data_IF_273928876309
#
_entry.id   IF_273928876309
#
_cell.length_a   1.000
_cell.length_b   1.000
_cell.length_c   1.000
_cell.angle_alpha   90.00
_cell.angle_beta   90.00
_cell.angle_gamma   90.00
#
_symmetry.space_group_name_H-M   'P 1'
#
loop_
_entity.id
_entity.type
_entity.pdbx_description
1 polymer ?
#
# COMPACT_ATOMS: atom_id res chain seq x y z
N UNK A 1 9.18 43.25 -41.33
CA UNK A 1 8.56 43.69 -41.49
C UNK A 1 7.16 44.38 -40.61
N UNK A 2 7.55 45.55 -40.41
CA UNK A 2 6.80 46.07 -38.90
C UNK A 2 5.34 46.33 -39.27
N UNK A 3 4.54 45.73 -38.61
CA UNK A 3 3.35 45.90 -38.94
C UNK A 3 2.51 46.57 -37.72
N UNK A 4 2.53 47.83 -37.55
CA UNK A 4 2.03 48.33 -36.50
C UNK A 4 0.56 48.90 -36.97
N UNK A 5 -0.61 48.13 -36.17
CA UNK A 5 -1.88 48.66 -36.35
C UNK A 5 -2.61 49.22 -34.96
N UNK A 6 -2.55 50.43 -35.48
CA UNK A 6 -3.55 50.56 -33.83
C UNK A 6 -4.69 50.33 -33.93
N UNK A 7 -5.85 49.88 -34.48
CA UNK A 7 -7.13 49.04 -34.17
C UNK A 7 -7.47 48.24 -35.62
N UNK A 8 -7.66 47.26 -35.55
CA UNK A 8 -7.77 46.07 -36.29
C UNK A 8 -7.39 44.66 -36.41
N UNK A 9 -7.66 43.72 -36.07
CA UNK A 9 -7.40 42.48 -36.76
C UNK A 9 -6.38 41.75 -37.79
N UNK A 10 -5.49 41.45 -37.67
CA UNK A 10 -4.19 41.49 -38.65
C UNK A 10 -4.23 39.63 -38.92
N UNK A 11 -5.02 39.79 -40.64
CA UNK A 11 -5.24 37.81 -40.27
C UNK A 11 -3.98 37.93 -41.87
N UNK A 12 -3.24 36.60 -41.13
CA UNK A 12 -2.70 36.00 -42.23
C UNK A 12 -2.81 34.62 -42.74
N UNK A 13 -3.31 34.32 -43.85
CA UNK A 13 -3.85 33.49 -44.01
C UNK A 13 -5.28 34.06 -44.66
N UNK A 14 -6.41 32.77 -45.76
CA UNK A 14 -7.44 33.08 -46.22
C UNK A 14 -7.69 31.28 -46.33
N UNK A 15 -6.99 30.66 -45.95
CA UNK A 15 -7.36 29.69 -45.89
C UNK A 15 -7.11 28.30 -44.35
N UNK A 16 -7.28 27.41 -44.40
CA UNK A 16 -7.17 26.61 -43.46
C UNK A 16 -5.94 25.56 -43.33
N UNK A 17 -4.76 25.73 -44.54
CA UNK A 17 -3.65 25.43 -44.38
C UNK A 17 -2.52 25.99 -44.86
N UNK A 18 -3.22 27.47 -44.63
CA UNK A 18 -1.71 28.22 -44.14
C UNK A 18 -1.00 28.28 -42.89
N UNK A 19 0.52 28.10 -43.19
CA UNK A 19 1.36 27.79 -42.63
C UNK A 19 1.73 29.22 -41.92
N UNK A 20 2.13 29.60 -40.98
CA UNK A 20 2.94 30.94 -40.59
C UNK A 20 3.78 30.80 -39.36
N UNK A 21 5.20 30.54 -40.34
CA UNK A 21 6.54 30.37 -39.75
C UNK A 21 7.36 31.82 -39.01
N UNK A 22 7.31 31.91 -37.76
CA UNK A 22 8.21 32.92 -37.01
C UNK A 22 9.25 32.18 -36.59
N UNK A 23 10.72 32.70 -37.40
CA UNK A 23 11.47 32.81 -37.01
C UNK A 23 12.31 33.68 -36.09
N UNK A 24 12.36 33.36 -34.88
CA UNK A 24 12.86 34.28 -33.44
C UNK A 24 11.69 34.34 -32.64
N UNK A 25 11.47 34.92 -31.47
CA UNK A 25 10.46 35.02 -30.16
C UNK A 25 9.54 35.35 -30.44
N UNK A 26 8.24 35.30 -30.42
CA UNK A 26 6.80 35.61 -30.26
C UNK A 26 6.25 36.19 -28.95
N UNK A 27 6.31 37.25 -28.61
CA UNK A 27 6.40 38.02 -27.88
C UNK A 27 4.79 38.70 -28.11
N UNK A 28 3.87 38.33 -27.03
CA UNK A 28 2.49 38.21 -26.59
C UNK A 28 2.37 39.39 -25.32
N UNK A 29 2.18 40.48 -25.56
CA UNK A 29 1.91 40.94 -24.44
C UNK A 29 0.10 41.72 -24.24
N UNK A 30 -0.09 41.34 -23.00
CA UNK A 30 -1.66 42.22 -22.79
C UNK A 30 -2.82 41.29 -23.34
N UNK A 31 -2.65 40.44 -23.79
CA UNK A 31 -3.91 39.34 -24.34
C UNK A 31 -3.75 37.59 -24.71
N UNK A 32 -4.92 36.90 -24.41
CA UNK A 32 -4.87 35.59 -24.68
C UNK A 32 -4.41 35.11 -26.08
N UNK A 33 -3.24 34.03 -26.09
CA UNK A 33 -3.46 33.29 -27.47
C UNK A 33 -4.48 32.55 -27.86
N UNK A 34 -5.15 32.59 -28.88
CA UNK A 34 -6.52 31.54 -28.90
C UNK A 34 -6.19 30.73 -29.64
N UNK A 35 -6.35 29.56 -30.13
CA UNK A 35 -5.80 29.09 -30.81
C UNK A 35 -7.30 28.13 -31.35
N UNK A 36 -7.98 28.55 -32.38
CA UNK A 36 -9.14 28.17 -32.75
C UNK A 36 -9.32 27.32 -34.31
N UNK A 37 -9.37 26.09 -34.39
CA UNK A 37 -9.48 25.01 -35.03
C UNK A 37 -10.51 24.48 -35.57
N UNK A 38 -11.65 25.20 -35.09
CA UNK A 38 -12.78 24.93 -34.72
C UNK A 38 -13.54 23.44 -34.11
N UNK A 39 -12.55 23.38 -32.93
CA UNK A 39 -11.88 21.97 -32.40
C UNK A 39 -11.42 22.29 -30.98
N UNK A 40 -11.05 23.59 -31.01
CA UNK A 40 -10.50 23.95 -29.43
C UNK A 40 -9.16 23.24 -29.14
N UNK A 41 -8.78 22.50 -30.22
CA UNK A 41 -7.58 21.95 -29.66
C UNK A 41 -6.11 22.80 -29.48
N UNK A 42 -5.12 22.32 -28.54
CA UNK A 42 -3.55 23.34 -28.37
C UNK A 42 -2.84 21.90 -28.84
N UNK A 43 -1.74 22.28 -30.03
CA UNK A 43 -0.69 21.53 -30.26
C UNK A 43 0.53 22.14 -30.31
N UNK A 44 1.16 21.71 -29.48
CA UNK A 44 3.06 22.63 -29.64
C UNK A 44 4.02 21.75 -29.39
N UNK A 45 4.69 21.25 -30.45
CA UNK A 45 5.67 20.17 -30.42
C UNK A 45 5.65 19.69 -32.08
N UNK A 46 6.76 18.94 -32.62
CA UNK A 46 6.89 17.85 -33.76
C UNK A 46 5.55 16.84 -33.41
N UNK A 47 4.57 16.85 -34.46
CA UNK A 47 3.71 15.60 -34.50
C UNK A 47 2.86 15.63 -33.07
N UNK A 48 2.64 16.70 -32.65
CA UNK A 48 2.16 16.74 -31.50
C UNK A 48 0.29 16.74 -31.97
N UNK A 49 -1.10 15.78 -31.88
CA UNK A 49 -1.95 15.92 -32.65
C UNK A 49 -1.47 15.19 -33.78
N UNK A 50 -0.95 14.30 -34.22
CA UNK A 50 -0.18 13.94 -35.27
C UNK A 50 -1.11 13.44 -36.59
N UNK A 51 -2.19 13.11 -35.93
CA UNK A 51 -2.84 11.88 -37.15
C UNK A 51 -3.79 12.67 -38.29
N UNK A 52 -3.75 12.26 -39.57
CA UNK A 52 -4.68 13.06 -40.73
C UNK A 52 -6.14 12.59 -40.46
N UNK A 53 -6.87 13.85 -39.76
CA UNK A 53 -8.39 13.69 -40.02
C UNK A 53 -8.51 13.27 -38.06
N UNK A 54 -7.85 13.57 -37.45
CA UNK A 54 -8.05 13.70 -36.17
C UNK A 54 -9.53 14.68 -35.66
N UNK A 55 -10.22 13.89 -35.04
CA UNK A 55 -12.29 14.71 -34.93
C UNK A 55 -12.54 15.13 -33.06
N UNK A 56 -10.86 14.83 -32.54
CA UNK A 56 -11.15 14.94 -31.23
C UNK A 56 -11.43 16.85 -30.66
N UNK A 57 -11.60 16.99 -29.66
CA UNK A 57 -12.05 18.50 -28.81
C UNK A 57 -11.34 18.32 -27.84
N UNK A 58 -11.25 19.90 -27.69
CA UNK A 58 -10.76 20.69 -26.07
C UNK A 58 -9.34 19.74 -25.58
N UNK A 59 -8.51 19.19 -26.61
CA UNK A 59 -7.41 18.98 -26.23
C UNK A 59 -6.28 19.61 -25.80
N UNK A 60 -5.04 19.16 -24.86
CA UNK A 60 -3.97 20.50 -25.14
C UNK A 60 -2.83 18.92 -25.07
N UNK A 61 -2.05 19.38 -26.03
CA UNK A 61 -0.73 18.31 -26.53
C UNK A 61 0.44 19.23 -26.51
N UNK A 62 1.19 19.04 -25.90
CA UNK A 62 2.50 19.83 -25.73
C UNK A 62 3.59 18.37 -25.75
N UNK A 63 4.60 18.80 -26.34
CA UNK A 63 5.85 17.96 -26.58
C UNK A 63 6.15 16.72 -28.18
N UNK A 64 7.25 16.68 -28.71
CA UNK A 64 7.06 15.78 -29.30
C UNK A 64 6.43 14.42 -29.11
N UNK A 65 5.62 14.75 -30.61
CA UNK A 65 4.90 13.08 -30.20
C UNK A 65 3.70 13.18 -29.52
N UNK A 66 3.36 13.63 -28.34
CA UNK A 66 2.26 14.20 -27.89
C UNK A 66 1.15 13.79 -28.45
N UNK A 67 0.12 12.40 -27.91
CA UNK A 67 -0.92 12.13 -28.45
C UNK A 67 -0.63 11.77 -30.15
N UNK A 68 0.23 11.37 -30.65
CA UNK A 68 0.85 10.95 -31.86
C UNK A 68 -0.35 10.09 -32.63
N UNK A 69 -0.65 9.17 -31.93
CA UNK A 69 -1.72 8.10 -33.00
C UNK A 69 -3.05 8.47 -32.66
N UNK A 70 -3.38 9.56 -32.34
CA UNK A 70 -5.22 10.13 -31.28
C UNK A 70 -5.35 9.80 -33.07
N UNK A 71 -6.16 8.87 -33.05
CA UNK A 71 -7.17 9.35 -34.46
C UNK A 71 -8.84 8.39 -34.02
N UNK A 72 -9.16 8.41 -32.37
CA UNK A 72 -10.37 8.85 -32.23
C UNK A 72 -11.79 9.90 -32.38
N UNK A 73 -12.77 9.61 -32.56
CA UNK A 73 -13.92 10.46 -32.97
C UNK A 73 -13.90 10.89 -31.92
N UNK A 74 -14.20 10.19 -30.41
CA UNK A 74 -14.16 11.01 -28.45
C UNK A 74 -13.13 11.09 -27.91
N UNK A 75 -11.30 11.34 -28.78
CA UNK A 75 -10.54 11.40 -28.16
C UNK A 75 -10.48 13.27 -27.26
N UNK A 76 -11.18 13.38 -26.47
CA UNK A 76 -11.64 14.92 -25.50
C UNK A 76 -10.76 15.10 -24.40
N UNK A 77 -11.07 16.49 -24.35
CA UNK A 77 -10.67 16.63 -22.77
C UNK A 77 -9.41 16.07 -22.44
N UNK A 78 -8.61 16.02 -22.80
CA UNK A 78 -7.40 15.60 -22.64
C UNK A 78 -6.17 16.40 -22.52
N UNK A 79 -5.53 16.08 -21.08
CA UNK A 79 -4.04 17.46 -21.27
C UNK A 79 -3.07 16.67 -21.07
N UNK A 80 -2.10 16.96 -22.13
CA UNK A 80 -1.05 15.73 -23.28
C UNK A 80 0.11 16.83 -22.82
N UNK A 81 1.45 16.19 -21.79
CA UNK A 81 2.07 17.09 -21.78
C UNK A 81 3.27 16.50 -21.66
N UNK A 82 4.56 15.89 -23.02
CA UNK A 82 5.97 15.45 -22.72
C UNK A 82 5.93 14.50 -23.75
N UNK A 83 7.40 14.08 -24.04
CA UNK A 83 7.82 13.26 -25.25
C UNK A 83 6.89 12.29 -25.17
N UNK A 84 6.38 11.64 -25.98
CA UNK A 84 5.85 10.46 -26.68
C UNK A 84 4.48 10.00 -24.93
N UNK A 85 4.27 11.60 -24.52
CA UNK A 85 3.06 11.31 -23.44
C UNK A 85 1.63 10.71 -24.68
N UNK A 86 0.79 9.96 -23.70
CA UNK A 86 0.18 9.81 -24.32
C UNK A 86 -0.24 9.17 -26.00
N UNK A 87 1.15 8.77 -26.52
CA UNK A 87 1.56 8.17 -27.62
C UNK A 87 0.66 7.25 -28.42
N UNK A 88 0.12 6.43 -28.09
CA UNK A 88 -1.06 5.28 -28.81
C UNK A 88 -2.05 5.94 -28.38
N UNK A 89 -3.06 6.86 -28.46
CA UNK A 89 -4.24 7.13 -27.92
C UNK A 89 -5.51 6.68 -29.32
N UNK A 90 -5.36 5.39 -28.86
CA UNK A 90 -6.39 4.25 -30.05
C UNK A 90 -7.49 5.00 -30.63
N UNK A 91 -8.49 4.36 -31.04
CA UNK A 91 -9.44 4.71 -31.86
C UNK A 91 -10.81 5.54 -31.24
N UNK A 92 -11.07 4.92 -29.91
CA UNK A 92 -12.75 5.58 -29.56
C UNK A 92 -12.37 5.62 -28.21
N UNK A 93 -13.15 6.86 -27.75
CA UNK A 93 -13.02 7.30 -26.02
C UNK A 93 -11.98 7.50 -24.94
N UNK A 94 -11.16 7.91 -25.97
CA UNK A 94 -9.80 8.30 -24.77
C UNK A 94 -10.01 10.00 -24.28
N UNK A 95 -11.04 9.77 -23.05
CA UNK A 95 -11.04 11.28 -22.70
C UNK A 95 -10.87 11.47 -21.11
N UNK A 96 -10.68 13.01 -20.83
CA UNK A 96 -10.63 13.43 -19.42
C UNK A 96 -9.30 12.95 -18.70
N UNK A 97 -8.19 12.32 -19.33
CA UNK A 97 -7.14 12.23 -19.09
C UNK A 97 -6.42 13.68 -19.07
N UNK A 98 -5.46 13.44 -17.88
CA UNK A 98 -3.95 14.24 -17.69
C UNK A 98 -3.02 13.39 -17.12
N UNK A 99 -2.03 13.52 -18.22
CA UNK A 99 -0.62 12.84 -18.51
C UNK A 99 0.42 13.94 -18.65
N UNK A 100 1.54 13.83 -17.64
CA UNK A 100 2.31 15.12 -17.64
C UNK A 100 3.93 14.07 -17.65
N UNK A 101 4.55 14.00 -18.11
CA UNK A 101 6.01 13.77 -17.90
C UNK A 101 6.14 13.17 -19.63
N UNK A 102 7.85 12.66 -19.35
CA UNK A 102 7.81 11.69 -20.41
C UNK A 102 7.30 10.26 -20.74
N UNK A 103 6.62 9.95 -21.80
CA UNK A 103 6.27 8.32 -22.04
C UNK A 103 5.01 8.39 -20.87
N UNK A 104 4.17 9.29 -19.96
CA UNK A 104 3.07 9.17 -19.57
C UNK A 104 1.95 8.92 -20.31
N UNK A 105 1.27 7.80 -19.79
CA UNK A 105 0.08 7.20 -20.24
C UNK A 105 0.65 6.65 -21.66
N UNK A 106 1.72 6.52 -22.03
CA UNK A 106 2.40 6.64 -23.64
C UNK A 106 1.12 5.22 -24.06
N UNK A 107 0.89 4.23 -23.72
CA UNK A 107 0.05 2.89 -24.30
C UNK A 107 -1.40 2.95 -24.04
N UNK A 108 -1.69 4.41 -23.80
CA UNK A 108 -2.97 4.37 -23.37
C UNK A 108 -3.99 4.14 -25.04
N UNK A 109 -4.30 2.93 -25.51
CA UNK A 109 -5.18 3.14 -26.86
C UNK A 109 -6.53 2.28 -26.61
N UNK A 110 -7.58 1.91 -25.60
CA UNK A 110 -8.67 1.75 -25.32
C UNK A 110 -9.64 2.72 -25.16
N UNK A 111 -10.60 2.33 -25.75
CA UNK A 111 -11.53 4.07 -25.48
C UNK A 111 -12.41 3.62 -24.99
N UNK A 112 -11.89 2.68 -23.54
CA UNK A 112 -11.83 2.68 -21.76
C UNK A 112 -11.69 3.05 -20.99
N UNK A 113 -9.52 3.59 -21.84
CA UNK A 113 -8.94 4.53 -20.60
C UNK A 113 -9.31 6.19 -20.69
N UNK A 114 -9.55 6.33 -19.36
CA UNK A 114 -10.15 7.63 -19.15
C UNK A 114 -10.59 7.98 -18.14
N UNK A 115 -10.49 9.36 -17.44
CA UNK A 115 -10.44 10.03 -16.48
C UNK A 115 -9.07 9.00 -15.50
N UNK A 116 -8.05 9.37 -16.19
CA UNK A 116 -6.71 8.78 -15.48
C UNK A 116 -5.73 9.79 -15.02
N UNK A 117 -5.53 10.09 -13.87
CA UNK A 117 -3.85 11.21 -14.15
C UNK A 117 -2.65 10.68 -13.82
N UNK A 118 -1.62 10.99 -15.03
CA UNK A 118 -0.31 10.68 -14.43
C UNK A 118 0.72 10.97 -14.65
N UNK A 119 1.20 11.56 -13.19
CA UNK A 119 2.25 12.65 -13.63
C UNK A 119 3.85 11.72 -13.21
N UNK A 120 4.61 11.76 -14.51
CA UNK A 120 5.95 11.55 -13.95
C UNK A 120 6.48 10.17 -15.26
N UNK A 121 7.86 10.48 -15.17
CA UNK A 121 8.91 9.46 -16.55
C UNK A 121 7.62 8.43 -16.01
N UNK A 122 7.41 7.95 -16.81
CA UNK A 122 6.74 6.30 -17.97
C UNK A 122 5.77 6.20 -16.42
N UNK A 123 5.30 6.84 -15.85
CA UNK A 123 3.59 7.17 -14.88
C UNK A 123 2.64 6.51 -16.36
N UNK A 124 2.01 5.25 -15.25
CA UNK A 124 0.96 4.10 -16.47
C UNK A 124 1.41 4.25 -17.86
N UNK A 125 2.57 3.86 -17.88
CA UNK A 125 3.39 3.93 -19.16
C UNK A 125 2.60 2.67 -20.07
N UNK A 126 1.91 1.69 -19.37
CA UNK A 126 1.31 0.36 -20.03
C UNK A 126 0.07 0.32 -20.01
N UNK A 127 -0.49 1.56 -19.52
CA UNK A 127 -2.10 1.51 -19.30
C UNK A 127 -2.64 1.12 -20.32
N UNK A 128 -3.61 0.47 -20.75
CA UNK A 128 -4.53 0.07 -22.22
C UNK A 128 -5.70 0.57 -22.30
N UNK A 129 -6.45 -0.11 -20.85
CA UNK A 129 -7.55 0.42 -20.76
C UNK A 129 -8.17 0.90 -19.30
N UNK A 130 -7.17 0.38 -18.51
CA UNK A 130 -7.30 0.66 -17.21
C UNK A 130 -8.47 2.32 -16.85
N UNK A 131 -9.39 2.54 -16.09
CA UNK A 131 -9.77 4.33 -15.85
C UNK A 131 -9.61 4.16 -14.71
N UNK A 132 -9.95 5.95 -14.00
CA UNK A 132 -9.41 6.69 -13.13
C UNK A 132 -8.79 6.09 -12.39
N UNK A 133 -7.77 5.84 -12.41
CA UNK A 133 -6.08 5.87 -11.70
C UNK A 133 -5.79 7.07 -11.94
N UNK A 134 -4.99 7.51 -10.50
CA UNK A 134 -4.29 8.28 -10.13
C UNK A 134 -3.07 7.81 -9.53
N UNK A 135 -1.86 8.68 -10.88
CA UNK A 135 -0.62 7.68 -11.36
C UNK A 135 0.55 9.20 -10.94
N UNK A 136 1.19 9.00 -9.58
CA UNK A 136 2.14 10.42 -9.56
C UNK A 136 3.39 9.81 -9.24
N UNK A 137 4.66 10.01 -9.95
CA UNK A 137 5.61 9.43 -10.09
C UNK A 137 6.28 8.54 -10.82
N UNK A 138 7.89 8.97 -10.93
CA UNK A 138 8.62 7.90 -11.81
C UNK A 138 8.40 6.55 -11.52
N UNK A 139 7.87 5.92 -12.92
CA UNK A 139 7.19 4.86 -12.79
C UNK A 139 6.38 4.29 -12.00
N UNK A 140 4.91 5.50 -11.49
CA UNK A 140 3.84 4.79 -10.88
C UNK A 140 3.17 4.25 -11.62
N UNK A 141 3.15 2.88 -11.24
CA UNK A 141 1.75 2.50 -12.34
C UNK A 141 2.02 1.66 -13.23
N UNK A 142 3.43 1.18 -13.71
CA UNK A 142 3.58 1.20 -14.96
C UNK A 142 3.22 -0.33 -15.46
N UNK A 143 2.96 -1.04 -14.96
CA UNK A 143 2.49 -2.46 -15.40
C UNK A 143 0.94 -2.57 -15.12
N UNK A 144 0.37 -1.83 -15.36
CA UNK A 144 -1.37 -1.68 -14.26
C UNK A 144 -2.28 -1.51 -15.62
N UNK A 145 -2.10 -2.71 -16.46
CA UNK A 145 -2.78 -2.45 -18.16
C UNK A 145 -3.95 -1.98 -17.85
N UNK A 146 -4.68 -2.75 -17.37
CA UNK A 146 -6.83 -3.15 -17.31
C UNK A 146 -7.50 -3.02 -15.78
N UNK A 147 -6.35 -2.09 -15.04
CA UNK A 147 -6.66 -1.99 -13.62
C UNK A 147 -7.13 -0.36 -13.61
N UNK A 148 -8.00 -0.68 -12.88
CA UNK A 148 -9.26 0.44 -12.54
C UNK A 148 -9.07 0.79 -11.33
N UNK A 149 -9.78 2.59 -10.90
CA UNK A 149 -9.59 3.03 -9.46
C UNK A 149 -8.70 3.13 -8.43
N UNK A 150 -7.11 2.53 -8.84
CA UNK A 150 -5.59 3.07 -8.23
C UNK A 150 -5.40 4.44 -7.95
N UNK A 151 -5.03 4.46 -6.79
CA UNK A 151 -3.85 5.66 -6.47
C UNK A 151 -2.64 5.40 -6.31
N UNK A 152 -1.69 5.29 -6.84
CA UNK A 152 0.23 5.39 -6.70
C UNK A 152 0.48 6.29 -6.77
N UNK A 153 0.97 6.65 -5.94
CA UNK A 153 1.82 8.05 -5.57
C UNK A 153 3.37 7.66 -4.88
N UNK A 154 4.30 7.75 -5.21
CA UNK A 154 5.87 7.55 -5.00
C UNK A 154 6.29 7.01 -6.32
N UNK A 155 7.82 6.62 -6.16
CA UNK A 155 8.85 6.03 -7.28
C UNK A 155 8.34 4.49 -7.29
N UNK A 156 8.00 4.06 -8.09
CA UNK A 156 7.94 2.33 -8.25
C UNK A 156 6.16 2.16 -7.43
N UNK A 157 5.56 2.94 -6.64
CA UNK A 157 4.19 2.60 -6.08
C UNK A 157 3.46 1.83 -7.28
N UNK A 158 3.29 1.09 -6.99
CA UNK A 158 2.41 -0.15 -8.19
C UNK A 158 2.96 -0.25 -9.23
N UNK A 159 4.33 -0.56 -9.31
CA UNK A 159 4.81 -0.89 -10.89
C UNK A 159 4.61 -1.81 -11.27
N UNK A 160 4.08 -3.20 -10.54
CA UNK A 160 3.88 -4.17 -11.07
C UNK A 160 5.15 -5.41 -11.11
N UNK A 161 4.56 -6.17 -11.93
CA UNK A 161 5.56 -7.20 -12.20
C UNK A 161 6.10 -7.04 -13.69
N UNK A 162 7.15 -7.01 -14.15
CA UNK A 162 7.56 -6.51 -16.04
C UNK A 162 6.62 -7.80 -16.84
N UNK A 163 6.62 -9.54 -16.47
CA UNK A 163 6.50 -10.08 -17.08
C UNK A 163 4.49 -10.54 -16.89
N UNK A 164 3.82 -9.70 -15.92
CA UNK A 164 2.38 -9.76 -15.77
C UNK A 164 1.85 -8.80 -15.88
N UNK A 165 0.82 -8.47 -17.02
CA UNK A 165 -0.56 -7.24 -17.01
C UNK A 165 -0.85 -7.08 -15.79
N UNK A 166 -1.16 -6.09 -15.07
CA UNK A 166 -1.51 -6.01 -13.67
C UNK A 166 -3.08 -5.64 -13.89
N UNK A 167 -3.78 -6.46 -13.15
CA UNK A 167 -5.72 -6.18 -13.58
C UNK A 167 -6.29 -5.40 -11.75
N UNK A 168 -5.41 -5.95 -10.83
CA UNK A 168 -6.09 -5.18 -9.87
C UNK A 168 -6.35 -3.83 -9.36
N UNK A 169 -7.62 -4.05 -9.37
CA UNK A 169 -8.41 -2.70 -8.60
C UNK A 169 -8.63 -2.24 -7.72
N UNK A 170 -8.70 -0.87 -7.19
CA UNK A 170 -9.12 -0.14 -5.60
C UNK A 170 -8.12 -0.47 -5.10
N UNK A 171 -6.71 -0.32 -5.07
CA UNK A 171 -5.81 0.05 -4.81
C UNK A 171 -5.39 1.39 -4.27
N UNK A 172 -4.65 1.45 -2.88
CA UNK A 172 -3.50 2.64 -2.41
C UNK A 172 -2.61 2.45 -2.30
N UNK A 173 -1.44 3.17 -3.57
CA UNK A 173 -0.30 2.76 -2.62
C UNK A 173 0.35 4.25 -2.93
N UNK A 174 1.11 4.81 -2.11
CA UNK A 174 1.84 5.58 -1.03
C UNK A 174 2.73 5.62 -0.38
N UNK A 175 3.84 5.46 -1.63
CA UNK A 175 5.32 5.82 -1.39
C UNK A 175 6.59 5.40 -1.89
N UNK A 176 7.81 4.85 -1.68
CA UNK A 176 8.63 4.41 -2.46
C UNK A 176 8.44 3.01 -2.59
N UNK A 177 8.03 2.65 -3.64
CA UNK A 177 7.80 0.99 -4.05
C UNK A 177 6.94 0.09 -2.94
N UNK A 178 5.30 1.17 -2.96
CA UNK A 178 4.66 0.76 -1.71
C UNK A 178 3.68 0.26 -3.12
N UNK A 179 3.61 -1.43 -2.54
CA UNK A 179 2.41 -2.43 -3.43
C UNK A 179 3.19 -2.49 -5.19
N UNK A 180 4.90 -2.88 -5.12
CA UNK A 180 5.75 -2.23 -6.36
C UNK A 180 5.10 -4.01 -7.02
N UNK A 181 5.43 -4.90 -6.58
CA UNK A 181 5.03 -6.38 -6.52
C UNK A 181 3.42 -6.47 -7.26
N UNK A 182 2.69 -5.37 -6.92
CA UNK A 182 1.12 -5.82 -7.45
C UNK A 182 0.85 -6.46 -8.89
N UNK A 183 0.22 -7.27 -8.92
CA UNK A 183 -0.67 -7.81 -10.09
C UNK A 183 -2.24 -8.09 -10.45
N UNK A 184 -2.63 -8.80 -9.48
CA UNK A 184 -3.64 -8.78 -9.45
C UNK A 184 -5.07 -8.52 -8.05
N UNK A 185 -3.91 -8.09 -7.06
CA UNK A 185 -4.41 -7.34 -5.92
C UNK A 185 -5.51 -6.56 -6.21
N UNK A 186 -6.20 -6.47 -4.99
CA UNK A 186 -7.51 -5.58 -5.45
C UNK A 186 -7.84 -5.09 -3.66
N UNK A 187 -7.87 -4.04 -3.44
CA UNK A 187 -8.74 -3.52 -2.27
C UNK A 187 -8.09 -3.07 -1.29
N UNK A 188 -6.78 -2.71 -1.59
CA UNK A 188 -5.60 -2.89 -0.38
C UNK A 188 -5.02 -1.30 -0.30
N UNK A 189 -4.39 -1.55 1.19
CA UNK A 189 -3.80 0.05 1.14
C UNK A 189 -2.82 0.00 1.98
N UNK A 190 -1.71 0.67 0.89
CA UNK A 190 -0.61 0.41 1.35
C UNK A 190 0.42 1.70 1.53
N UNK A 191 0.69 2.40 2.76
CA UNK A 191 1.30 3.48 2.45
C UNK A 191 2.79 3.34 4.01
N UNK A 192 4.13 4.32 2.80
CA UNK A 192 4.97 4.21 3.62
C UNK A 192 5.94 3.31 2.90
N UNK A 193 7.35 3.53 3.08
CA UNK A 193 8.70 2.72 1.92
C UNK A 193 8.09 1.46 1.49
N UNK A 194 8.69 0.48 1.01
CA UNK A 194 8.39 -0.52 0.89
C UNK A 194 7.34 -1.17 1.76
N UNK A 195 6.11 -0.23 1.87
CA UNK A 195 4.47 -1.28 2.35
C UNK A 195 4.36 -1.72 1.31
N UNK A 196 3.83 -3.29 1.97
CA UNK A 196 3.38 -4.60 1.22
C UNK A 196 4.20 -4.81 -0.21
N UNK A 197 5.81 -4.11 -0.44
CA UNK A 197 6.61 -4.59 -1.68
C UNK A 197 6.25 -5.61 -2.58
N UNK A 198 6.16 -7.11 -2.06
CA UNK A 198 5.90 -8.51 -2.56
C UNK A 198 4.82 -8.40 -3.01
N UNK A 199 3.70 -7.79 -2.51
CA UNK A 199 2.30 -8.37 -2.69
C UNK A 199 1.91 -8.47 -3.94
N UNK A 200 1.72 -9.83 -4.38
CA UNK A 200 1.25 -9.87 -6.04
C UNK A 200 -0.73 -9.65 -6.29
N UNK A 201 -1.07 -11.02 -5.23
CA UNK A 201 -2.39 -11.33 -5.11
C UNK A 201 -3.27 -11.07 -3.95
N UNK A 202 -2.32 -10.50 -2.83
CA UNK A 202 -3.03 -10.02 -1.62
C UNK A 202 -4.42 -8.78 -1.85
N UNK A 203 -5.54 -9.50 -1.23
CA UNK A 203 -6.38 -8.40 -1.57
C UNK A 203 -6.90 -8.16 -0.08
N UNK A 204 -7.68 -6.90 0.21
CA UNK A 204 -8.23 -6.53 1.24
C UNK A 204 -7.35 -6.17 2.89
N UNK A 205 -6.32 -6.02 2.62
CA UNK A 205 -5.61 -5.71 3.35
C UNK A 205 -5.12 -4.04 3.52
N UNK A 206 -4.67 -3.67 4.99
CA UNK A 206 -4.44 -2.18 5.33
C UNK A 206 -3.07 -2.45 6.12
N UNK A 207 -1.61 -1.92 5.13
CA UNK A 207 -0.66 -2.33 5.07
C UNK A 207 0.29 -0.88 5.48
N UNK A 208 0.79 -0.23 6.57
CA UNK A 208 1.00 1.18 6.89
C UNK A 208 2.17 1.39 7.75
N UNK A 209 3.45 1.75 7.10
CA UNK A 209 4.67 2.16 7.95
C UNK A 209 5.62 1.69 6.72
N UNK A 210 7.19 2.08 7.20
CA UNK A 210 7.62 1.66 6.44
C UNK A 210 8.34 0.01 6.61
N UNK A 211 8.08 -0.98 5.45
CA UNK A 211 8.39 -2.11 5.09
C UNK A 211 7.48 -3.26 6.07
N UNK A 212 6.09 -2.70 6.64
CA UNK A 212 5.31 -3.52 6.43
C UNK A 212 4.28 -4.55 6.14
N UNK A 213 4.77 -5.35 6.47
CA UNK A 213 4.25 -6.58 5.36
C UNK A 213 5.26 -6.75 3.95
N UNK A 214 6.24 -6.55 4.58
CA UNK A 214 7.29 -6.44 2.94
C UNK A 214 7.09 -7.64 2.12
N UNK A 215 7.05 -8.70 2.87
CA UNK A 215 7.14 -9.81 2.09
C UNK A 215 6.25 -10.60 2.20
N UNK A 216 4.57 -10.28 2.08
CA UNK A 216 3.29 -10.55 1.72
C UNK A 216 3.86 -10.83 0.25
N UNK A 217 2.73 -11.81 -0.36
CA UNK A 217 2.60 -12.18 -1.89
C UNK A 217 1.40 -12.36 -1.92
N UNK A 218 0.47 -13.46 -1.48
CA UNK A 218 -0.91 -13.72 -1.55
C UNK A 218 -1.51 -13.30 -0.35
N UNK A 219 -1.60 -13.08 0.59
CA UNK A 219 -1.90 -13.45 2.14
C UNK A 219 -2.98 -11.96 2.24
N UNK A 220 -4.34 -12.51 2.41
CA UNK A 220 -5.54 -11.75 2.25
C UNK A 220 -5.48 -11.32 3.82
N UNK A 221 -6.71 -10.04 4.07
CA UNK A 221 -7.14 -9.40 5.09
C UNK A 221 -6.16 -8.91 6.40
N UNK A 222 -5.27 -8.68 6.22
CA UNK A 222 -4.43 -8.29 6.99
C UNK A 222 -4.66 -6.76 7.27
N UNK A 223 -4.23 -6.76 8.80
CA UNK A 223 -4.20 -5.01 9.60
C UNK A 223 -2.40 -4.49 9.84
N UNK A 224 -1.69 -4.57 9.31
CA UNK A 224 -0.49 -3.99 9.56
C UNK A 224 -0.25 -2.65 9.13
N UNK A 225 0.30 -2.48 10.88
CA UNK A 225 0.56 -0.90 11.48
C UNK A 225 1.86 -0.48 11.84
N UNK A 226 2.86 0.45 11.98
CA UNK A 226 3.96 0.45 12.00
C UNK A 226 4.98 -0.12 11.21
N UNK A 227 6.54 0.38 11.79
CA UNK A 227 7.90 -0.04 11.16
C UNK A 227 7.13 -1.64 11.30
N UNK A 228 7.73 -2.37 10.10
CA UNK A 228 8.62 -3.58 10.14
C UNK A 228 7.09 -4.61 10.89
N UNK A 229 5.93 -4.11 10.69
CA UNK A 229 4.70 -4.82 11.33
C UNK A 229 3.93 -5.92 10.21
N UNK A 230 4.18 -6.99 10.64
CA UNK A 230 4.12 -8.37 10.29
C UNK A 230 4.96 -8.69 8.54
N UNK A 231 6.43 -8.34 8.81
CA UNK A 231 7.13 -7.81 7.97
C UNK A 231 7.76 -9.24 7.21
N UNK A 232 7.50 -10.67 8.00
CA UNK A 232 8.00 -11.86 7.53
C UNK A 232 6.33 -12.23 6.91
N UNK A 233 5.56 -12.08 6.90
CA UNK A 233 4.01 -12.57 6.53
C UNK A 233 4.40 -13.03 4.78
N UNK A 234 4.59 -14.64 4.75
CA UNK A 234 4.47 -14.92 3.04
C UNK A 234 3.85 -15.52 2.76
N UNK A 235 2.57 -16.31 3.77
CA UNK A 235 1.83 -17.34 3.53
C UNK A 235 0.14 -17.43 3.72
N UNK A 236 -0.31 -17.59 2.49
CA UNK A 236 -2.19 -17.19 3.25
C UNK A 236 -2.64 -17.83 4.35
N UNK A 237 -1.91 -18.67 5.14
CA UNK A 237 -1.98 -18.94 6.44
C UNK A 237 -2.02 -17.97 7.65
N UNK A 238 -1.28 -16.96 7.19
CA UNK A 238 -1.18 -15.87 8.24
C UNK A 238 -2.34 -14.89 8.06
N UNK A 239 -3.51 -15.13 7.22
CA UNK A 239 -4.89 -14.19 6.89
C UNK A 239 -5.18 -13.69 8.11
N UNK A 240 -6.03 -12.94 7.79
CA UNK A 240 -6.94 -12.30 9.53
C UNK A 240 -5.84 -11.67 10.25
N UNK A 241 -4.68 -11.72 10.16
CA UNK A 241 -3.65 -10.76 11.63
C UNK A 241 -3.74 -9.83 11.52
N UNK A 242 -4.03 -9.13 12.63
CA UNK A 242 -3.77 -7.72 12.92
C UNK A 242 -2.53 -7.54 14.12
N UNK A 243 -1.77 -6.49 13.29
CA UNK A 243 -0.56 -6.62 13.56
C UNK A 243 -0.41 -4.74 13.96
N UNK A 244 -0.36 -4.01 14.62
CA UNK A 244 -0.04 -2.64 15.18
C UNK A 244 1.03 -2.08 16.32
N UNK A 245 1.51 -1.64 16.03
CA UNK A 245 3.08 -1.14 16.10
C UNK A 245 4.59 -1.42 16.07
N UNK A 246 5.29 -1.43 16.10
CA UNK A 246 6.50 -1.16 15.44
C UNK A 246 7.12 -2.94 16.09
N UNK A 247 7.40 -3.26 14.92
CA UNK A 247 7.78 -4.93 15.01
C UNK A 247 6.56 -5.75 15.91
N UNK A 248 5.45 -5.27 15.50
CA UNK A 248 4.43 -6.41 15.78
C UNK A 248 4.28 -7.34 15.07
N UNK A 249 4.50 -8.52 15.29
CA UNK A 249 4.32 -10.18 14.40
C UNK A 249 4.93 -10.09 13.67
N UNK A 250 6.52 -9.47 13.60
CA UNK A 250 7.26 -8.93 12.33
C UNK A 250 8.25 -10.29 12.05
N UNK A 251 8.11 -11.00 12.83
CA UNK A 251 8.88 -12.78 12.41
C UNK A 251 7.82 -13.80 11.99
N UNK A 252 6.02 -13.17 11.88
CA UNK A 252 5.24 -14.38 11.75
C UNK A 252 5.17 -14.75 10.25
N UNK A 253 5.43 -16.00 9.74
CA UNK A 253 5.60 -16.73 8.82
C UNK A 253 4.04 -17.59 7.89
N UNK A 254 3.56 -18.11 8.50
CA UNK A 254 2.13 -18.74 8.54
C UNK A 254 0.99 -18.64 9.83
N UNK A 255 1.51 -18.07 10.96
CA UNK A 255 0.58 -18.32 11.93
C UNK A 255 -0.55 -17.06 11.81
N UNK A 256 -1.69 -17.87 11.74
CA UNK A 256 -3.29 -16.81 11.60
C UNK A 256 -4.01 -16.37 12.60
N UNK A 257 -4.79 -15.72 12.77
CA UNK A 257 -5.71 -14.71 13.32
C UNK A 257 -5.20 -14.41 14.91
N UNK A 258 -4.29 -13.70 14.56
CA UNK A 258 -3.38 -12.68 15.45
C UNK A 258 -3.98 -11.72 15.74
N UNK A 259 -4.18 -11.14 16.99
CA UNK A 259 -4.38 -9.77 17.50
C UNK A 259 -3.47 -9.23 18.44
N UNK A 260 -2.39 -8.17 17.53
CA UNK A 260 -0.95 -8.23 18.23
C UNK A 260 -0.83 -6.38 18.21
N UNK A 261 -0.76 -6.01 18.97
CA UNK A 261 -1.03 -4.59 19.28
C UNK A 261 0.15 -4.00 20.21
N UNK A 262 1.20 -3.05 20.09
CA UNK A 262 2.07 -2.61 20.59
C UNK A 262 3.42 -3.49 20.04
N UNK A 263 4.75 -1.95 20.47
CA UNK A 263 6.02 -2.37 20.22
C UNK A 263 6.54 -3.53 20.67
N UNK A 264 7.00 -4.43 19.88
CA UNK A 264 7.34 -6.06 19.95
C UNK A 264 6.18 -6.75 20.46
N UNK A 265 4.55 -6.52 20.26
CA UNK A 265 4.05 -7.39 20.52
C UNK A 265 4.08 -8.47 19.79
N UNK A 266 4.05 -9.78 19.97
CA UNK A 266 4.42 -11.45 19.34
C UNK A 266 5.81 -10.99 18.27
N UNK A 267 6.67 -10.48 19.03
CA UNK A 267 7.61 -10.22 17.45
C UNK A 267 8.29 -11.39 17.12
N UNK A 268 8.10 -12.75 17.86
CA UNK A 268 8.82 -13.90 17.74
C UNK A 268 7.81 -14.94 17.03
N UNK A 269 6.72 -14.95 17.33
CA UNK A 269 5.88 -15.33 16.27
C UNK A 269 6.18 -15.80 15.10
N UNK A 270 5.92 -16.93 15.02
CA UNK A 270 6.20 -17.57 13.41
C UNK A 270 4.58 -18.44 12.98
N UNK A 271 4.56 -19.50 13.91
CA UNK A 271 3.56 -20.45 13.31
C UNK A 271 2.56 -20.59 14.22
N UNK A 272 2.89 -20.12 15.02
CA UNK A 272 1.68 -19.71 16.54
C UNK A 272 0.15 -19.65 16.22
N UNK A 273 -1.07 -19.83 16.42
CA UNK A 273 -2.26 -19.11 16.03
C UNK A 273 -3.00 -18.52 17.38
N UNK A 274 -3.78 -17.62 16.52
CA UNK A 274 -5.15 -17.89 17.48
C UNK A 274 -4.33 -16.85 18.94
N UNK A 275 -3.46 -16.28 18.66
CA UNK A 275 -3.09 -15.28 19.92
C UNK A 275 -3.43 -13.68 19.76
N UNK A 276 -3.96 -13.71 21.31
CA UNK A 276 -4.11 -11.59 21.50
C UNK A 276 -3.18 -11.63 22.41
N UNK A 277 -2.36 -10.35 21.85
CA UNK A 277 -1.15 -9.43 22.35
C UNK A 277 -1.45 -8.13 22.41
N UNK A 278 -1.63 -7.66 23.81
CA UNK A 278 -1.60 -5.79 23.78
C UNK A 278 -0.86 -5.79 24.71
N UNK A 279 0.34 -5.38 24.52
CA UNK A 279 1.08 -4.31 25.48
C UNK A 279 2.48 -4.12 24.74
N UNK A 280 3.50 -3.35 25.17
CA UNK A 280 5.02 -3.46 24.68
C UNK A 280 5.87 -4.57 24.94
N UNK A 281 6.29 -5.51 24.50
CA UNK A 281 6.40 -6.67 24.39
C UNK A 281 5.83 -7.71 25.03
N UNK A 282 4.63 -7.79 24.77
CA UNK A 282 3.98 -8.69 24.82
C UNK A 282 4.02 -9.92 24.63
N UNK A 283 4.02 -11.04 24.77
CA UNK A 283 4.24 -12.60 24.11
C UNK A 283 5.58 -12.27 23.42
N UNK A 284 6.51 -11.67 23.39
CA UNK A 284 7.37 -11.43 22.72
C UNK A 284 8.90 -12.64 22.61
N UNK A 285 8.66 -13.73 23.36
CA UNK A 285 9.49 -14.88 22.99
C UNK A 285 8.38 -16.09 22.36
N UNK A 286 6.83 -15.97 22.34
CA UNK A 286 6.35 -17.02 21.70
C UNK A 286 6.84 -16.84 20.43
N UNK A 287 7.03 -18.20 20.20
CA UNK A 287 7.16 -19.33 18.66
C UNK A 287 5.97 -20.20 17.93
N UNK A 288 5.45 -20.62 18.62
CA UNK A 288 4.78 -21.51 17.52
C UNK A 288 3.95 -21.78 18.77
N UNK A 289 3.64 -21.52 20.55
CA UNK A 289 2.01 -21.02 21.08
C UNK A 289 0.96 -20.68 20.73
N UNK A 290 0.13 -21.20 20.87
CA UNK A 290 -1.48 -20.65 20.12
C UNK A 290 -2.37 -20.84 21.47
N UNK A 291 -3.83 -19.83 21.40
CA UNK A 291 -4.64 -19.83 21.73
C UNK A 291 -4.43 -18.78 23.44
N UNK A 292 -3.04 -17.82 23.31
CA UNK A 292 -2.52 -17.51 23.98
C UNK A 292 -3.36 -15.98 24.23
N UNK A 293 -4.21 -15.70 25.24
CA UNK A 293 -4.06 -14.17 25.71
C UNK A 293 -3.01 -13.59 26.40
N UNK A 294 -2.63 -12.43 26.32
CA UNK A 294 -1.71 -11.56 26.94
C UNK A 294 -1.94 -10.05 27.04
N UNK A 295 -2.39 -9.31 27.96
CA UNK A 295 -3.06 -8.02 28.67
C UNK A 295 -1.57 -7.55 29.03
N UNK A 296 -0.67 -6.55 28.91
CA UNK A 296 0.01 -5.81 29.87
C UNK A 296 1.24 -5.61 29.10
N UNK A 297 2.26 -5.04 29.94
CA UNK A 297 3.55 -4.85 29.58
C UNK A 297 4.28 -6.14 30.08
N UNK A 298 4.93 -6.64 28.72
CA UNK A 298 5.89 -7.87 29.16
C UNK A 298 5.05 -8.96 29.75
N UNK A 299 3.86 -8.97 29.53
CA UNK A 299 2.53 -10.39 29.92
C UNK A 299 3.17 -11.26 28.91
N UNK A 300 3.59 -12.72 29.57
CA UNK A 300 3.56 -13.83 28.86
C UNK A 300 5.34 -13.90 28.03
N UNK A 301 5.90 -12.77 28.65
CA UNK A 301 6.76 -12.33 27.85
C UNK A 301 8.26 -13.28 27.64
N UNK A 302 7.93 -14.82 28.44
CA UNK A 302 9.39 -15.62 28.55
C UNK A 302 8.75 -16.90 28.03
N UNK A 303 7.55 -17.16 27.24
CA UNK A 303 6.97 -18.69 27.20
C UNK A 303 7.84 -18.29 25.65
N UNK A 304 7.99 -19.63 24.66
CA UNK A 304 8.46 -19.79 23.80
C UNK A 304 7.27 -20.63 22.92
N UNK A 305 6.35 -21.86 23.66
CA UNK A 305 5.79 -22.79 22.80
C UNK A 305 4.57 -22.85 24.30
N UNK A 306 4.51 -22.56 24.94
CA UNK A 306 3.07 -22.49 25.85
C UNK A 306 1.82 -22.37 24.51
N UNK A 307 0.84 -22.66 25.03
CA UNK A 307 -0.43 -22.72 25.03
C UNK A 307 -1.72 -22.65 25.84
N UNK A 308 -2.62 -21.76 25.60
CA UNK A 308 -3.78 -21.59 25.63
C UNK A 308 -3.80 -21.25 27.44
N UNK A 309 -2.98 -20.20 27.40
CA UNK A 309 -2.73 -19.23 28.75
C UNK A 309 -3.28 -17.89 28.63
N UNK A 310 -3.75 -17.07 29.88
CA UNK A 310 -4.57 -16.23 29.87
C UNK A 310 -3.92 -15.19 31.15
N UNK A 311 -3.13 -14.24 30.60
CA UNK A 311 -1.89 -13.03 31.18
C UNK A 311 -2.40 -12.24 31.07
N UNK A 312 -2.98 -11.26 32.52
CA UNK A 312 -3.07 -10.05 31.87
C UNK A 312 -2.98 -9.35 33.44
N UNK A 313 -1.73 -8.47 32.98
CA UNK A 313 -1.28 -7.28 33.90
C UNK A 313 0.31 -7.24 33.82
N UNK A 314 0.96 -5.85 34.02
CA UNK A 314 2.25 -5.96 34.09
C UNK A 314 3.41 -7.36 34.41
N UNK A 315 3.56 -7.99 33.50
CA UNK A 315 4.44 -9.18 33.86
C UNK A 315 3.91 -10.35 34.43
N UNK A 316 2.93 -10.20 34.28
CA UNK A 316 1.94 -11.68 34.16
C UNK A 316 2.79 -12.66 33.85
N UNK A 317 2.56 -14.20 34.09
CA UNK A 317 3.71 -14.97 33.55
C UNK A 317 4.62 -14.13 32.65
N UNK A 318 5.49 -13.59 33.20
CA UNK A 318 6.66 -12.96 32.50
C UNK A 318 7.80 -13.63 32.44
N UNK A 319 8.07 -15.45 33.03
CA UNK A 319 9.00 -15.49 32.91
C UNK A 319 8.47 -17.19 32.72
N UNK A 320 7.58 -16.95 32.00
CA UNK A 320 6.49 -18.82 32.04
C UNK A 320 7.29 -19.28 31.23
N UNK A 321 8.52 -20.42 30.92
CA UNK A 321 9.09 -20.97 30.37
C UNK A 321 8.32 -22.92 30.23
N UNK A 322 6.89 -22.50 30.37
CA UNK A 322 6.32 -23.87 30.36
C UNK A 322 6.14 -24.30 28.56
N UNK A 323 6.24 -25.48 27.93
CA UNK A 323 5.77 -25.55 27.26
C UNK A 323 5.07 -26.71 26.84
N UNK A 324 4.00 -26.65 25.71
CA UNK A 324 3.20 -27.34 25.19
C UNK A 324 1.65 -26.92 26.11
N UNK A 325 0.41 -27.59 26.26
CA UNK A 325 -0.43 -27.52 27.05
C UNK A 325 -0.20 -26.89 28.71
N UNK A 326 -0.38 -25.35 28.75
CA UNK A 326 -0.03 -25.03 29.84
C UNK A 326 -0.91 -24.41 30.73
N UNK A 327 -2.06 -23.88 29.72
CA UNK A 327 -3.65 -23.52 30.71
C UNK A 327 -3.40 -22.97 32.11
N UNK A 328 -2.90 -21.80 31.96
CA UNK A 328 -2.47 -20.73 33.38
C UNK A 328 -3.38 -19.68 33.17
N UNK A 329 -4.03 -19.65 33.98
CA UNK A 329 -4.45 -17.68 33.76
C UNK A 329 -3.87 -17.29 35.21
N UNK A 330 -3.56 -16.12 35.00
CA UNK A 330 -2.52 -14.92 36.15
C UNK A 330 -3.34 -13.72 35.08
N UNK A 331 -4.11 -13.28 36.66
CA UNK A 331 -4.81 -11.41 36.23
C UNK A 331 -4.19 -10.86 37.96
N UNK A 332 -3.32 -9.80 37.31
CA UNK A 332 -2.87 -8.98 38.33
C UNK A 332 -1.02 -8.62 37.99
N UNK A 333 -0.41 -7.43 38.67
CA UNK A 333 0.86 -7.48 38.36
C UNK A 333 1.76 -8.58 38.49
N UNK A 334 2.55 -9.05 37.81
CA UNK A 334 3.69 -10.41 38.35
C UNK A 334 2.81 -11.63 38.90
N UNK A 335 1.69 -11.76 38.66
CA UNK A 335 0.96 -12.83 38.70
C UNK A 335 1.45 -13.69 37.96
N UNK A 336 1.82 -14.93 38.88
CA UNK A 336 2.41 -16.25 38.35
C UNK A 336 3.62 -15.74 37.38
N UNK A 337 4.68 -14.90 37.70
CA UNK A 337 5.64 -14.29 36.74
C UNK A 337 6.74 -14.95 37.00
N UNK A 338 7.13 -15.49 37.66
CA UNK A 338 8.16 -16.79 37.96
C UNK A 338 7.61 -17.88 38.29
N UNK A 339 6.56 -18.39 37.61
CA UNK A 339 5.87 -19.61 37.38
C UNK A 339 6.49 -20.40 35.87
N UNK A 340 7.77 -20.83 36.35
CA UNK A 340 8.77 -21.11 34.65
C UNK A 340 8.28 -22.15 34.56
N UNK A 341 7.61 -23.31 35.12
CA UNK A 341 7.28 -25.06 34.71
C UNK A 341 5.68 -25.25 34.52
N UNK A 342 5.20 -24.57 35.63
CA UNK A 342 3.67 -25.11 36.21
C UNK A 342 2.74 -25.01 35.21
N UNK A 343 2.01 -25.80 35.57
CA UNK A 343 0.97 -25.91 34.33
C UNK A 343 -0.44 -25.55 34.80
N UNK A 344 -1.54 -25.58 34.29
CA UNK A 344 -3.10 -25.50 35.01
C UNK A 344 -3.45 -24.46 36.41
N UNK A 345 -2.44 -23.63 36.15
CA UNK A 345 -2.51 -22.50 37.60
C UNK A 345 -3.37 -21.80 37.49
N UNK A 346 -3.72 -21.06 38.89
CA UNK A 346 -5.25 -20.10 38.54
C UNK A 346 -4.05 -18.64 39.62
N UNK A 347 -3.68 -17.32 39.00
CA UNK A 347 -3.14 -16.54 40.09
C UNK A 347 -4.14 -14.93 39.67
N UNK A 348 -4.88 -14.92 40.82
CA UNK A 348 -5.45 -13.70 40.70
C UNK A 348 -5.39 -12.79 42.29
N UNK A 349 -4.82 -11.74 41.31
CA UNK A 349 -3.94 -10.72 42.50
C UNK A 349 -2.66 -10.14 42.25
N UNK A 350 -2.21 -9.33 42.58
CA UNK A 350 -0.75 -8.48 42.52
C UNK A 350 -0.16 -9.69 43.15
N UNK A 351 0.76 -10.36 42.54
CA UNK A 351 1.87 -11.17 42.87
C UNK A 351 1.55 -12.62 43.28
N UNK A 352 -0.21 -12.95 43.61
CA UNK A 352 -0.28 -14.23 43.65
C UNK A 352 0.06 -15.12 42.77
N UNK A 353 1.24 -16.32 43.15
CA UNK A 353 1.76 -17.32 42.88
C UNK A 353 2.69 -16.62 42.44
N UNK A 354 3.21 -15.39 42.75
CA UNK A 354 4.74 -14.84 42.18
C UNK A 354 5.88 -16.05 41.82
N UNK A 355 6.34 -16.98 43.08
CA UNK A 355 7.12 -17.77 42.53
C UNK A 355 6.48 -19.25 42.79
N UNK A 356 5.71 -19.26 42.51
CA UNK A 356 5.21 -20.52 42.27
C UNK A 356 5.87 -21.53 40.54
N UNK A 357 6.14 -22.90 41.25
CA UNK A 357 6.58 -23.95 39.95
C UNK A 357 5.99 -24.77 39.88
N UNK A 358 5.33 -24.77 41.00
CA UNK A 358 4.29 -26.53 40.44
C UNK A 358 3.16 -26.29 39.82
N UNK A 359 2.55 -27.60 39.24
CA UNK A 359 1.22 -27.67 38.58
C UNK A 359 0.03 -27.38 39.56
N UNK A 360 -1.21 -26.97 39.06
CA UNK A 360 -2.92 -27.22 39.87
C UNK A 360 -2.99 -26.12 40.32
N UNK A 361 -1.90 -25.22 41.09
CA UNK A 361 -1.96 -24.28 41.82
C UNK A 361 -3.30 -23.10 41.71
N UNK A 362 -4.03 -22.98 42.48
CA UNK A 362 -4.54 -21.65 42.67
C UNK A 362 -4.96 -20.90 44.73
N UNK A 363 -4.29 -19.73 43.56
CA UNK A 363 -3.79 -18.42 44.39
C UNK A 363 -4.68 -17.46 44.25
N UNK A 364 -5.38 -16.81 45.05
CA UNK A 364 -6.48 -15.69 44.95
C UNK A 364 -6.30 -14.95 45.86
N UNK A 365 -5.84 -13.25 45.48
CA UNK A 365 -5.62 -12.34 46.12
C UNK A 365 -4.52 -12.09 46.28
N UNK A 366 -3.49 -10.50 46.92
CA UNK A 366 -2.71 -10.12 46.50
C UNK A 366 -1.81 -10.67 47.32
N UNK A 367 -0.32 -11.03 46.40
CA UNK A 367 0.87 -12.01 47.50
C UNK A 367 0.50 -12.87 48.01
N UNK A 368 -0.91 -13.67 47.82
CA UNK A 368 -1.44 -15.29 48.00
C UNK A 368 -0.20 -16.54 47.37
N UNK A 369 0.25 -16.93 47.96
CA UNK A 369 1.32 -17.48 47.60
C UNK A 369 2.98 -17.14 46.95
N UNK A 370 2.75 -16.04 46.85
CA UNK A 370 4.14 -15.14 46.96
C UNK A 370 5.37 -15.57 47.16
N UNK A 371 5.71 -16.44 48.22
CA UNK A 371 6.94 -17.34 48.64
C UNK A 371 7.05 -18.24 48.18
N UNK A 372 5.82 -19.52 48.00
CA UNK A 372 5.48 -20.35 47.63
C UNK A 372 6.98 -21.57 46.60
N UNK A 373 7.77 -21.98 46.80
CA UNK A 373 8.08 -22.90 45.94
C UNK A 373 7.54 -24.38 46.33
N UNK A 374 6.57 -24.83 46.99
CA UNK A 374 5.52 -26.02 46.94
C UNK A 374 4.84 -26.53 46.29
N UNK A 375 4.71 -27.28 45.69
CA UNK A 375 3.69 -27.75 44.90
C UNK A 375 2.97 -28.07 46.58
N UNK A 376 1.57 -27.41 45.97
CA UNK A 376 0.35 -28.14 47.00
C UNK A 376 0.17 -29.42 46.56
N UNK A 377 -0.21 -30.15 47.18
CA UNK A 377 -0.70 -31.47 47.41
C UNK A 377 -2.26 -31.35 46.37
#
# INVERSE_FOLDING_TARGET
ISIATNSGSVNFGDSGDDIHRFTGSLDISGSRISFDDGKQNIAIGTNSIGASGFTGTTNIAIGENAMLDANGANTNYNIVIGYNAGKSFGANNVYSNILIGRQAGMNINSGDASNTIAIGTNAGIDITSGQRNLLIGTEAGTNISTADYNVAIGYHAMHGDDSTAGTGNSNIAVGYEALKGATTGYENVAIGNSAGTSATTAYRSVIIGASAGDAITTTPGVVLIGYNAGGAINHDDAAYTVAIGQNAGAAITSGRYQTLVGYNAGVSITEGDSNTFIGHNSGDALTTGLENTALGYSSLGANITGQRSVAIGNNALGTNLASGWTYNTAVGWGAGSNNTVGSSGTFIGSKAGYNATGSYNTFVGTSAGEGGTTSAP
#
